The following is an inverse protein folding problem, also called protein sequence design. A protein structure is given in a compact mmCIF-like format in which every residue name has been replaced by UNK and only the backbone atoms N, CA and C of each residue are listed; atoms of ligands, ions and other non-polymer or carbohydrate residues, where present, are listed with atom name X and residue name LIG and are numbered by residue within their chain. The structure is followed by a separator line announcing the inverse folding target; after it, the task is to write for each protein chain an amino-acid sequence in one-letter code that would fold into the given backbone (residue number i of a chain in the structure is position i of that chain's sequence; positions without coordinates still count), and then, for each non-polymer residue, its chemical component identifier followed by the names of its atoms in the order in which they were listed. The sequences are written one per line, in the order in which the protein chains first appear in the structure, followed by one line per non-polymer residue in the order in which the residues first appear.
data_IF_241041729325
#
_entry.id   IF_241041729325
#
_cell.length_a   1.000
_cell.length_b   1.000
_cell.length_c   1.000
_cell.angle_alpha   90.00
_cell.angle_beta   90.00
_cell.angle_gamma   90.00
#
_symmetry.space_group_name_H-M   'P 1'
#
loop_
_entity.id
_entity.type
_entity.pdbx_description
1 polymer ?
#
# COMPACT_ATOMS: atom_id res chain seq x y z
N UNK A 1 -12.21 7.47 25.32
CA UNK A 1 -13.09 8.34 24.73
C UNK A 1 -12.57 9.13 23.35
N UNK A 2 -11.68 9.66 23.14
CA UNK A 2 -11.05 10.87 22.40
C UNK A 2 -10.41 9.93 21.17
N UNK A 3 -10.23 8.51 21.23
CA UNK A 3 -9.68 8.21 20.35
C UNK A 3 -10.83 7.28 19.19
N UNK A 4 -12.22 7.01 19.63
CA UNK A 4 -12.58 6.01 19.51
C UNK A 4 -13.61 7.77 18.41
N UNK A 5 -14.07 8.47 19.12
CA UNK A 5 -15.10 9.98 18.51
C UNK A 5 -14.24 10.39 17.29
N UNK A 6 -12.28 10.31 17.32
CA UNK A 6 -11.76 10.94 16.22
C UNK A 6 -12.18 10.02 15.18
N UNK A 7 -12.18 8.69 15.56
CA UNK A 7 -12.18 7.34 14.23
C UNK A 7 -14.03 7.56 13.96
N UNK A 8 -15.07 7.73 14.63
CA UNK A 8 -16.20 7.86 14.45
C UNK A 8 -16.28 9.23 13.47
N UNK A 9 -15.80 9.77 13.64
CA UNK A 9 -15.73 11.44 12.77
C UNK A 9 -15.14 11.42 11.46
N UNK A 10 -14.05 10.40 11.31
CA UNK A 10 -13.22 9.84 9.99
C UNK A 10 -14.17 9.33 8.93
N UNK A 11 -14.76 8.20 9.72
CA UNK A 11 -15.96 7.14 9.04
C UNK A 11 -17.28 7.97 8.29
N UNK A 12 -17.59 9.53 9.47
CA UNK A 12 -18.08 9.69 8.93
C UNK A 12 -18.33 10.89 7.25
N UNK A 13 -17.34 11.48 7.67
CA UNK A 13 -16.89 12.60 6.85
C UNK A 13 -16.71 11.40 5.49
N UNK A 14 -16.36 10.45 5.43
CA UNK A 14 -15.88 9.24 4.67
C UNK A 14 -17.32 9.08 3.90
N UNK A 15 -18.23 8.71 4.67
CA UNK A 15 -19.67 7.96 3.86
C UNK A 15 -20.48 9.58 3.13
N UNK A 16 -20.20 11.26 3.88
CA UNK A 16 -20.68 11.76 3.38
C UNK A 16 -19.71 12.38 2.28
N UNK A 17 -18.69 12.20 2.05
CA UNK A 17 -18.16 12.23 0.13
C UNK A 17 -18.60 10.75 -0.18
N UNK A 18 -18.97 9.72 -0.09
CA UNK A 18 -19.64 9.41 -1.13
C UNK A 18 -21.00 8.97 -1.47
N UNK A 19 -21.66 9.88 -0.31
CA UNK A 19 -22.54 10.24 -0.39
C UNK A 19 -22.94 11.02 -1.81
N UNK A 20 -22.05 11.98 -1.96
CA UNK A 20 -21.71 14.08 -2.20
C UNK A 20 -21.51 13.34 -3.91
N UNK A 21 -20.62 12.06 -3.96
CA UNK A 21 -20.30 11.90 -5.34
C UNK A 21 -21.30 11.04 -6.31
N UNK A 22 -22.07 10.15 -5.11
CA UNK A 22 -23.20 9.49 -5.74
C UNK A 22 -24.49 10.78 -6.65
N UNK A 23 -24.53 11.64 -5.57
CA UNK A 23 -25.45 12.62 -5.64
C UNK A 23 -25.25 13.53 -7.15
N UNK A 24 -23.97 14.22 -7.20
CA UNK A 24 -23.43 14.63 -8.15
C UNK A 24 -23.02 14.22 -9.73
N UNK A 25 -23.30 12.78 -9.63
CA UNK A 25 -23.26 12.03 -10.97
C UNK A 25 -24.36 11.24 -10.97
N UNK A 26 -25.51 12.38 -12.01
CA UNK A 26 -26.20 12.14 -13.16
C UNK A 26 -26.40 10.45 -13.84
N UNK A 27 -25.33 9.93 -13.72
CA UNK A 27 -24.89 7.90 -14.46
C UNK A 27 -25.81 7.13 -13.22
N UNK A 28 -25.86 7.88 -11.90
CA UNK A 28 -26.42 7.00 -10.66
C UNK A 28 -28.30 6.70 -10.39
N UNK A 29 -28.70 7.65 -10.90
CA UNK A 29 -30.05 8.41 -10.26
C UNK A 29 -30.97 7.16 -11.28
N UNK A 30 -30.66 6.50 -12.48
CA UNK A 30 -31.86 5.33 -13.15
C UNK A 30 -31.10 4.07 -13.07
N UNK A 31 -31.78 3.20 -13.11
CA UNK A 31 -31.61 1.70 -14.08
C UNK A 31 -31.51 0.81 -12.80
N UNK A 32 -32.11 0.17 -12.33
CA UNK A 32 -32.55 -1.49 -12.45
C UNK A 32 -32.61 -1.79 -13.71
N UNK A 33 -32.01 -1.87 -14.60
CA UNK A 33 -31.80 -2.26 -15.97
C UNK A 33 -30.75 -3.42 -16.66
N UNK A 34 -30.47 -3.78 -16.87
CA UNK A 34 -29.72 -5.19 -17.87
C UNK A 34 -29.06 -4.80 -19.23
N UNK A 35 -27.98 -4.65 -19.11
CA UNK A 35 -27.90 -5.05 -20.38
C UNK A 35 -27.64 -3.98 -21.70
N UNK A 36 -26.57 -2.73 -21.83
CA UNK A 36 -26.22 -2.23 -23.06
C UNK A 36 -24.88 -1.88 -22.92
N UNK A 37 -23.91 -2.43 -23.41
CA UNK A 37 -22.86 -2.52 -23.76
C UNK A 37 -21.90 -1.02 -24.35
N UNK A 38 -22.19 -0.18 -22.99
CA UNK A 38 -21.33 1.07 -23.10
C UNK A 38 -19.90 0.94 -23.09
N UNK A 39 -18.82 0.62 -24.22
CA UNK A 39 -17.39 0.61 -24.10
C UNK A 39 -16.81 1.78 -23.42
N UNK A 40 -17.02 1.19 -21.94
CA UNK A 40 -16.23 2.15 -20.91
C UNK A 40 -14.95 1.99 -21.06
N UNK A 41 -14.36 3.23 -22.07
CA UNK A 41 -12.61 3.33 -22.33
C UNK A 41 -12.07 2.93 -20.96
N UNK A 42 -11.41 1.27 -20.64
CA UNK A 42 -10.63 1.61 -19.52
C UNK A 42 -9.73 2.62 -19.24
N UNK A 43 -9.91 3.64 -18.03
CA UNK A 43 -8.49 4.52 -18.08
C UNK A 43 -7.05 3.72 -18.18
N UNK A 44 -6.50 4.37 -19.00
CA UNK A 44 -5.21 3.60 -19.02
C UNK A 44 -4.65 3.59 -18.46
N UNK A 45 -4.40 1.98 -18.00
CA UNK A 45 -3.26 1.52 -16.94
C UNK A 45 -2.40 2.14 -16.74
N UNK A 46 -1.73 2.68 -15.67
CA UNK A 46 -0.44 2.83 -15.33
C UNK A 46 0.68 1.54 -15.96
N UNK A 47 1.94 1.94 -16.36
CA UNK A 47 2.42 0.57 -16.76
C UNK A 47 3.09 -0.36 -15.42
N UNK A 48 2.54 -1.50 -16.00
CA UNK A 48 2.58 -2.44 -14.83
C UNK A 48 3.83 -2.57 -14.40
N UNK A 49 4.36 -2.07 -13.24
CA UNK A 49 5.62 -2.19 -12.39
C UNK A 49 5.98 -3.64 -12.44
N UNK A 50 6.27 -4.20 -13.29
CA UNK A 50 6.53 -5.93 -12.76
C UNK A 50 7.82 -5.55 -11.57
N UNK A 51 6.93 -6.45 -10.40
CA UNK A 51 7.58 -6.90 -9.07
C UNK A 51 8.83 -7.40 -9.68
N UNK A 52 10.13 -6.64 -9.78
CA UNK A 52 11.45 -7.05 -9.23
C UNK A 52 11.10 -8.53 -8.36
N UNK A 53 10.68 -9.45 -9.17
CA UNK A 53 11.43 -10.44 -8.02
C UNK A 53 12.83 -10.18 -8.06
N UNK A 54 13.02 -9.89 -6.92
CA UNK A 54 14.16 -9.51 -5.99
C UNK A 54 14.33 -11.77 -5.76
N UNK A 55 15.20 -12.20 -6.44
CA UNK A 55 15.56 -13.65 -5.63
C UNK A 55 15.73 -13.29 -4.24
N UNK A 56 15.06 -13.67 -3.46
CA UNK A 56 14.93 -13.50 -2.28
C UNK A 56 16.66 -14.38 -1.78
N UNK A 57 17.78 -13.56 -1.13
CA UNK A 57 19.07 -13.74 -1.61
C UNK A 57 19.22 -15.11 -0.10
N UNK A 58 18.13 -14.65 0.90
CA UNK A 58 17.96 -14.72 2.00
C UNK A 58 16.68 -15.81 2.39
N UNK A 59 17.15 -16.95 2.77
CA UNK A 59 15.59 -17.89 3.84
C UNK A 59 15.08 -17.39 4.85
N UNK A 60 13.96 -17.19 4.65
CA UNK A 60 13.03 -16.52 5.51
C UNK A 60 12.15 -17.32 6.57
N UNK A 61 12.66 -18.05 7.23
CA UNK A 61 11.65 -18.70 8.43
C UNK A 61 11.17 -17.38 9.38
N UNK A 62 9.47 -17.70 9.64
CA UNK A 62 8.68 -16.93 10.61
C UNK A 62 8.65 -18.04 11.70
N UNK A 63 8.93 -18.11 12.80
CA UNK A 63 8.91 -18.98 14.02
C UNK A 63 7.94 -18.22 15.79
N UNK A 64 7.29 -18.81 15.65
CA UNK A 64 6.10 -17.74 17.32
C UNK A 64 6.25 -16.28 17.26
N UNK A 65 6.55 -15.65 15.77
CA UNK A 65 6.28 -14.07 15.52
C UNK A 65 8.06 -13.64 15.35
N UNK A 66 8.94 -14.28 15.23
CA UNK A 66 10.45 -14.09 15.34
C UNK A 66 10.58 -14.16 13.91
N UNK A 67 11.12 -13.22 12.86
CA UNK A 67 11.44 -13.62 11.48
C UNK A 67 13.09 -13.95 11.75
N UNK A 68 13.58 -15.36 11.33
CA UNK A 68 14.95 -16.21 11.31
C UNK A 68 15.61 -15.64 9.53
N UNK A 69 16.47 -15.30 9.32
CA UNK A 69 17.11 -14.95 7.74
C UNK A 69 18.42 -16.13 7.84
N UNK A 70 18.25 -17.11 6.89
CA UNK A 70 18.94 -17.67 6.58
C UNK A 70 19.94 -17.53 5.61
N UNK A 71 21.37 -17.22 5.57
CA UNK A 71 21.57 -16.59 4.12
C UNK A 71 23.05 -17.87 4.07
N UNK A 72 23.44 -18.06 3.10
CA UNK A 72 24.12 -18.93 1.92
C UNK A 72 25.50 -19.21 2.20
N UNK A 73 26.06 -17.76 2.51
CA UNK A 73 27.44 -17.12 2.44
C UNK A 73 27.56 -16.19 3.51
N UNK A 74 29.20 -15.66 4.25
CA UNK A 74 29.32 -14.98 5.04
C UNK A 74 29.08 -13.27 4.57
N UNK A 75 29.51 -13.41 2.96
CA UNK A 75 29.52 -12.20 2.51
C UNK A 75 27.93 -11.42 2.26
N UNK A 76 26.70 -12.38 2.07
CA UNK A 76 25.53 -12.15 2.22
C UNK A 76 25.55 -11.47 3.78
N UNK A 77 25.73 -12.20 4.98
CA UNK A 77 25.60 -11.55 6.31
C UNK A 77 25.97 -10.63 6.11
N UNK A 78 27.64 -9.91 5.67
CA UNK A 78 28.25 -8.94 5.98
C UNK A 78 27.31 -7.95 5.60
N UNK A 79 26.89 -8.11 4.27
CA UNK A 79 26.34 -6.63 3.54
C UNK A 79 25.24 -6.73 4.27
N UNK A 80 24.38 -7.16 4.51
CA UNK A 80 22.97 -7.09 4.90
C UNK A 80 23.20 -6.15 6.23
N UNK A 81 23.89 -6.86 7.59
CA UNK A 81 24.42 -6.04 8.48
C UNK A 81 25.00 -4.52 8.28
N UNK A 82 26.40 -4.45 7.25
CA UNK A 82 26.38 -3.33 6.74
C UNK A 82 25.84 -2.32 6.35
N UNK A 83 24.45 -2.51 5.50
CA UNK A 83 23.81 -1.72 4.96
C UNK A 83 23.09 -1.12 6.15
N UNK A 84 22.56 -2.19 7.43
CA UNK A 84 22.01 -1.23 8.57
C UNK A 84 22.83 -0.16 9.36
N UNK A 85 24.17 -0.11 9.57
CA UNK A 85 24.94 0.23 10.14
C UNK A 85 25.98 1.36 9.42
N UNK A 86 25.39 1.20 8.11
CA UNK A 86 25.74 2.59 7.48
C UNK A 86 24.98 3.96 6.82
N UNK A 87 24.08 3.45 7.22
CA UNK A 87 22.88 4.44 6.69
C UNK A 87 23.35 5.48 7.56
N UNK A 88 23.45 6.67 6.13
CA UNK A 88 24.03 7.94 7.11
C UNK A 88 22.52 8.57 7.83
N UNK A 89 22.89 9.10 8.68
CA UNK A 89 21.87 9.42 10.24
C UNK A 89 21.74 11.01 9.18
N UNK A 90 20.03 10.97 8.58
CA UNK A 90 19.99 12.22 7.47
C UNK A 90 19.26 13.23 8.70
N UNK A 91 19.46 13.28 9.84
CA UNK A 91 19.20 14.71 10.91
C UNK A 91 19.95 15.28 10.99
N UNK A 92 21.35 15.97 10.30
CA UNK A 92 22.40 16.51 10.48
C UNK A 92 22.56 17.89 9.48
N UNK A 93 21.41 18.41 9.25
CA UNK A 93 20.99 19.43 8.08
C UNK A 93 19.69 20.06 8.69
N UNK A 94 20.06 20.97 9.97
CA UNK A 94 19.41 22.26 10.63
C UNK A 94 20.30 23.46 10.91
N UNK A 95 21.29 24.14 10.86
CA UNK A 95 21.71 24.71 11.78
C UNK A 95 21.82 26.23 10.37
#
# INVERSE_FOLDING_TARGET
MDQEVKQRNRRRKRAQRMQAQRENNPKQRDGDSADEDIVREKPQRPPNRRKKSKEILVEEDIIDGFSILGFKTYDDLEVSVSFVYNLPNKNNHKN
#
